data_IF_702605189601
#
_entry.id   IF_702605189601
#
_cell.length_a   1.000
_cell.length_b   1.000
_cell.length_c   1.000
_cell.angle_alpha   90.00
_cell.angle_beta   90.00
_cell.angle_gamma   90.00
#
_symmetry.space_group_name_H-M   'P 1'
#
loop_
_entity.id
_entity.type
_entity.pdbx_description
1 polymer ?
#
# COMPACT_ATOMS: atom_id res chain seq x y z
N UNK A 1 -6.12 -14.30 -21.66
CA UNK A 1 -5.56 -12.48 -22.37
C UNK A 1 -4.47 -12.69 -20.93
N UNK A 2 -3.13 -12.34 -21.46
CA UNK A 2 -1.93 -11.89 -20.35
C UNK A 2 -2.39 -10.58 -19.72
N UNK A 3 -2.56 -10.32 -18.69
CA UNK A 3 -2.83 -9.06 -18.15
C UNK A 3 -1.31 -9.05 -17.42
N UNK A 4 -0.68 -8.11 -18.17
CA UNK A 4 0.51 -7.51 -17.27
C UNK A 4 -0.06 -7.11 -15.58
N UNK A 5 0.58 -8.03 -14.89
CA UNK A 5 0.71 -7.75 -13.69
C UNK A 5 1.42 -6.72 -13.35
N UNK A 6 0.88 -5.63 -13.37
CA UNK A 6 1.78 -3.84 -13.48
C UNK A 6 2.10 -3.64 -11.85
N UNK A 7 3.13 -3.72 -10.97
CA UNK A 7 3.88 -3.44 -10.30
C UNK A 7 3.52 -2.56 -9.38
N UNK A 8 2.96 -2.53 -8.19
CA UNK A 8 2.10 -0.90 -7.86
C UNK A 8 3.53 0.10 -7.50
N UNK A 9 3.03 1.18 -7.68
CA UNK A 9 3.99 2.38 -7.55
C UNK A 9 4.23 2.26 -6.28
N UNK A 10 3.53 2.11 -5.11
CA UNK A 10 4.10 2.35 -4.08
C UNK A 10 5.20 0.94 -3.50
N UNK A 11 5.54 -0.21 -4.21
CA UNK A 11 6.04 -1.13 -3.86
C UNK A 11 7.36 -0.43 -4.74
N UNK A 12 7.45 0.23 -5.86
CA UNK A 12 8.18 0.24 -6.60
C UNK A 12 9.04 1.36 -5.79
N UNK A 13 8.28 2.37 -5.66
CA UNK A 13 8.61 3.40 -4.63
C UNK A 13 9.94 2.76 -3.12
N UNK A 14 9.30 1.79 -2.59
CA UNK A 14 10.10 0.93 -1.64
C UNK A 14 11.49 0.36 -2.02
N UNK A 15 11.09 -0.25 -3.05
CA UNK A 15 12.22 -0.71 -3.60
C UNK A 15 13.54 -0.19 -4.26
N UNK A 16 13.06 1.16 -4.77
CA UNK A 16 14.02 2.08 -4.94
C UNK A 16 14.57 2.77 -4.25
N UNK A 17 14.04 3.30 -3.05
CA UNK A 17 15.05 4.04 -1.72
C UNK A 17 15.70 3.08 -1.35
N UNK A 18 15.01 1.63 -0.93
CA UNK A 18 15.81 0.21 -0.87
C UNK A 18 17.42 -0.06 -0.95
N UNK A 19 16.77 -0.26 -2.26
CA UNK A 19 18.04 -0.51 -3.17
C UNK A 19 18.62 0.91 -3.46
N UNK A 20 18.78 2.19 -3.17
CA UNK A 20 19.82 3.29 -3.59
C UNK A 20 20.35 3.68 -1.89
N UNK A 21 19.25 2.63 -0.80
CA UNK A 21 20.27 2.99 0.54
C UNK A 21 21.56 1.55 0.99
N UNK A 22 21.25 0.98 0.24
CA UNK A 22 22.35 -0.40 -0.33
C UNK A 22 23.19 0.10 -1.25
N UNK A 23 23.21 0.96 -2.37
CA UNK A 23 24.32 1.04 -3.20
C UNK A 23 25.27 2.25 -2.64
N UNK A 24 24.27 3.28 -1.74
CA UNK A 24 24.92 4.09 -0.95
C UNK A 24 25.91 3.61 -0.01
N UNK A 25 25.21 2.49 0.66
CA UNK A 25 25.92 1.80 2.44
C UNK A 25 27.47 1.25 1.53
N UNK A 26 27.12 0.52 -0.05
CA UNK A 26 28.40 0.13 -0.34
C UNK A 26 29.40 1.39 -0.03
N UNK A 27 29.28 2.74 -0.02
CA UNK A 27 30.47 3.54 -0.55
C UNK A 27 30.33 4.47 0.89
N UNK A 28 29.47 4.83 1.78
CA UNK A 28 29.41 5.16 3.12
C UNK A 28 28.96 4.25 4.01
N UNK A 29 29.58 4.21 5.30
CA UNK A 29 29.11 3.35 6.36
C UNK A 29 28.35 3.88 6.85
N UNK A 30 27.26 3.23 7.59
CA UNK A 30 26.37 3.13 8.09
C UNK A 30 26.28 3.83 9.41
N UNK A 31 27.58 3.81 9.87
CA UNK A 31 27.88 4.34 11.61
C UNK A 31 29.41 4.66 11.80
N UNK A 32 29.67 5.16 12.07
CA UNK A 32 30.49 6.15 12.52
C UNK A 32 30.87 5.92 14.05
N UNK A 33 32.20 6.21 14.55
CA UNK A 33 32.80 6.37 15.52
C UNK A 33 34.21 7.05 14.85
N UNK A 34 34.32 8.06 15.45
CA UNK A 34 35.84 9.09 15.32
C UNK A 34 36.23 9.60 16.37
N UNK A 35 37.48 9.57 16.73
CA UNK A 35 38.68 10.30 17.32
C UNK A 35 39.76 11.09 16.16
N UNK A 36 40.93 11.60 17.40
CA UNK A 36 41.97 11.89 16.48
C UNK A 36 42.75 10.87 15.67
N UNK A 37 43.37 9.65 16.07
CA UNK A 37 43.88 8.45 15.70
C UNK A 37 43.39 7.72 15.85
N UNK A 38 42.15 7.51 16.06
CA UNK A 38 41.28 5.85 15.81
C UNK A 38 40.09 6.46 14.94
N UNK A 39 39.24 5.24 14.02
CA UNK A 39 38.29 5.81 13.72
C UNK A 39 37.48 4.42 13.38
N UNK A 40 36.31 4.19 14.10
CA UNK A 40 35.76 2.38 13.32
C UNK A 40 34.29 3.01 12.63
N UNK A 41 34.45 1.88 11.68
CA UNK A 41 33.02 2.17 10.76
C UNK A 41 32.48 1.22 9.94
N UNK A 42 31.29 1.14 10.41
CA UNK A 42 30.30 -0.06 9.88
C UNK A 42 29.60 0.16 8.32
N UNK A 43 30.71 -0.80 7.87
CA UNK A 43 30.61 -1.10 6.43
C UNK A 43 29.48 -2.47 6.06
N UNK A 44 29.45 -3.00 4.46
CA UNK A 44 28.43 -3.73 4.64
C UNK A 44 29.65 -5.16 4.72
N UNK A 45 30.22 -5.31 4.46
CA UNK A 45 31.48 -6.45 4.84
C UNK A 45 31.75 -6.16 6.78
N UNK A 46 32.21 -5.89 7.27
CA UNK A 46 31.95 -5.92 8.52
C UNK A 46 32.29 -4.19 9.33
N UNK A 47 33.16 -4.38 10.43
CA UNK A 47 33.89 -3.08 11.37
C UNK A 47 35.32 -2.74 10.35
N UNK A 48 35.82 -1.76 9.45
CA UNK A 48 36.42 -1.42 9.67
C UNK A 48 37.14 -0.35 10.64
N UNK A 49 38.44 -0.61 10.78
CA UNK A 49 39.13 0.25 11.91
C UNK A 49 40.21 0.30 11.83
N UNK A 50 40.05 2.17 11.66
CA UNK A 50 41.45 2.62 11.43
C UNK A 50 42.46 3.11 13.01
N UNK A 51 43.67 2.63 12.74
CA UNK A 51 44.27 3.34 13.97
C UNK A 51 45.77 3.63 13.82
N UNK A 52 46.43 4.64 14.18
CA UNK A 52 47.46 5.50 14.00
C UNK A 52 48.17 4.92 12.62
N UNK A 53 47.08 5.24 11.29
CA UNK A 53 47.50 5.10 9.88
C UNK A 53 47.62 3.64 9.51
N UNK A 54 46.97 2.64 10.47
CA UNK A 54 47.18 1.46 10.09
C UNK A 54 45.84 1.09 9.67
N UNK A 55 45.04 0.35 8.97
CA UNK A 55 43.64 0.13 8.40
C UNK A 55 43.65 -1.35 8.91
N UNK A 56 42.65 -1.62 9.78
CA UNK A 56 41.88 -3.10 9.94
C UNK A 56 40.49 -3.58 9.48
N UNK A 57 40.16 -4.84 8.67
CA UNK A 57 39.03 -5.29 8.18
C UNK A 57 38.50 -6.14 8.79
N UNK A 58 37.85 -6.16 10.09
CA UNK A 58 37.10 -7.33 10.93
C UNK A 58 35.58 -7.82 10.12
N UNK A 59 35.53 -8.64 9.61
CA UNK A 59 34.43 -9.20 8.53
C UNK A 59 33.58 -9.79 9.74
N UNK A 60 32.65 -9.53 9.71
CA UNK A 60 31.40 -9.22 10.14
C UNK A 60 30.33 -10.33 9.48
N UNK A 61 29.91 -11.71 9.33
CA UNK A 61 28.81 -12.24 9.24
C UNK A 61 27.36 -11.76 9.13
N UNK A 62 27.04 -10.84 10.35
CA UNK A 62 25.84 -9.67 11.15
C UNK A 62 25.64 -8.88 9.99
N UNK A 63 26.58 -8.25 8.97
CA UNK A 63 26.57 -7.42 8.00
C UNK A 63 26.44 -7.66 7.35
N UNK A 64 26.94 -8.66 6.39
CA UNK A 64 26.68 -9.13 5.66
C UNK A 64 24.93 -10.19 5.29
N UNK A 65 24.89 -10.32 6.52
CA UNK A 65 23.32 -11.12 6.47
C UNK A 65 22.71 -10.13 6.84
N UNK A 66 22.43 -9.04 7.17
CA UNK A 66 21.99 -8.15 7.05
C UNK A 66 21.97 -7.33 5.67
N UNK A 67 22.86 -7.39 4.71
CA UNK A 67 22.83 -6.75 3.34
C UNK A 67 22.26 -7.84 2.80
N UNK A 68 22.22 -9.25 2.55
CA UNK A 68 21.05 -10.14 2.09
C UNK A 68 19.57 -10.13 2.31
N UNK A 69 19.31 -9.90 3.62
CA UNK A 69 18.17 -9.68 4.74
C UNK A 69 17.65 -8.51 3.54
N UNK A 70 17.88 -7.46 3.69
CA UNK A 70 17.61 -6.02 2.71
C UNK A 70 17.43 -6.13 1.05
N UNK A 71 18.43 -7.08 0.59
CA UNK A 71 18.38 -7.16 -0.61
C UNK A 71 17.45 -8.15 -0.56
N UNK A 72 16.81 -9.63 -0.50
CA UNK A 72 15.17 -10.15 -0.22
C UNK A 72 14.35 -9.08 -0.39
N UNK A 73 14.22 -8.37 1.07
CA UNK A 73 13.06 -7.62 1.34
C UNK A 73 13.02 -6.67 -0.04
N UNK A 74 13.67 -6.09 -0.76
CA UNK A 74 13.59 -5.59 -1.88
C UNK A 74 12.80 -6.11 -3.09
N UNK A 75 13.61 -7.74 -3.38
CA UNK A 75 13.24 -8.67 -4.59
C UNK A 75 12.08 -9.33 -3.92
N UNK A 76 11.70 -9.50 -2.79
CA UNK A 76 10.06 -10.38 -2.88
C UNK A 76 8.73 -10.15 -3.27
N UNK A 77 8.85 -8.56 -3.02
CA UNK A 77 7.66 -7.74 -4.02
C UNK A 77 7.51 -7.82 -5.44
N UNK A 78 8.66 -8.19 -5.85
CA UNK A 78 8.70 -7.48 -7.26
C UNK A 78 8.79 -9.00 -7.70
N UNK A 79 9.27 -10.27 -7.22
CA UNK A 79 9.23 -11.38 -8.07
C UNK A 79 7.60 -12.37 -6.98
N UNK A 80 7.67 -12.26 -6.27
CA UNK A 80 5.72 -12.32 -5.69
C UNK A 80 5.00 -11.62 -5.53
N UNK A 81 4.35 -11.09 -7.07
CA UNK A 81 3.56 -10.38 -7.31
C UNK A 81 1.71 -10.26 -6.64
N UNK A 82 1.46 -11.90 -6.89
CA UNK A 82 0.19 -12.18 -6.58
C UNK A 82 -0.27 -12.03 -5.07
N UNK A 83 0.40 -12.04 -4.11
CA UNK A 83 -0.22 -12.41 -3.04
C UNK A 83 0.43 -11.11 -1.77
N UNK A 84 -0.81 -10.68 -0.91
CA UNK A 84 -0.99 -9.88 0.27
C UNK A 84 0.56 -10.01 1.00
N UNK A 85 1.08 -11.75 1.60
CA UNK A 85 1.73 -12.15 2.07
C UNK A 85 3.30 -11.79 1.74
N UNK A 86 3.51 -11.32 0.61
CA UNK A 86 4.85 -10.76 -0.22
C UNK A 86 5.08 -9.45 0.51
N UNK A 87 3.67 -8.53 0.44
CA UNK A 87 4.48 -7.55 1.86
C UNK A 87 4.52 -7.55 2.77
N UNK A 88 4.19 -8.95 3.59
CA UNK A 88 4.50 -8.97 4.95
C UNK A 88 5.82 -9.76 5.17
N UNK A 89 6.03 -10.52 3.74
CA UNK A 89 7.96 -11.49 3.90
C UNK A 89 8.59 -10.36 3.47
N UNK A 90 8.17 -9.28 2.94
CA UNK A 90 9.23 -8.21 2.36
C UNK A 90 9.62 -7.25 4.12
N UNK A 91 8.63 -7.22 4.63
CA UNK A 91 8.83 -6.37 5.90
C UNK A 91 9.56 -7.22 7.29
N UNK A 92 9.56 -8.86 6.78
CA UNK A 92 10.10 -9.34 7.91
C UNK A 92 11.51 -9.78 7.56
N UNK A 93 11.40 -10.07 6.32
CA UNK A 93 13.19 -9.64 6.17
C UNK A 93 13.57 -8.17 6.30
N UNK A 94 13.05 -7.38 5.76
CA UNK A 94 13.75 -5.68 6.16
C UNK A 94 14.31 -6.02 7.87
N UNK A 95 13.09 -6.30 8.70
CA UNK A 95 13.11 -6.24 10.48
C UNK A 95 14.44 -7.44 10.13
N UNK A 96 14.64 -8.30 10.10
CA UNK A 96 15.52 -9.49 10.27
C UNK A 96 16.80 -8.31 9.63
N UNK A 97 16.73 -7.95 8.96
CA UNK A 97 18.01 -6.88 8.49
C UNK A 97 18.54 -6.26 9.70
N UNK A 98 17.73 -5.63 10.16
CA UNK A 98 17.67 -4.40 11.29
C UNK A 98 18.33 -5.21 12.26
N UNK A 99 17.47 -6.65 13.01
CA UNK A 99 18.32 -6.91 13.78
C UNK A 99 19.16 -7.63 13.78
N UNK A 100 19.93 -8.18 12.92
CA UNK A 100 21.32 -7.93 12.49
C UNK A 100 22.55 -6.62 12.49
N UNK A 101 22.35 -5.48 11.96
CA UNK A 101 22.67 -4.88 12.73
C UNK A 101 22.61 -4.22 14.07
N UNK A 102 21.35 -4.53 14.66
CA UNK A 102 21.60 -3.98 16.18
C UNK A 102 22.53 -5.05 16.75
N UNK A 103 22.43 -6.63 16.32
CA UNK A 103 23.46 -7.12 16.97
C UNK A 103 25.03 -6.71 16.44
N UNK A 104 25.34 -6.14 15.74
CA UNK A 104 26.48 -6.16 15.34
C UNK A 104 27.25 -4.90 16.04
N UNK A 105 25.80 -3.77 15.93
CA UNK A 105 26.41 -2.80 17.03
C UNK A 105 26.69 -2.76 18.58
N UNK A 106 25.66 -4.21 19.25
CA UNK A 106 26.10 -5.17 20.12
C UNK A 106 27.09 -5.70 20.68
N UNK A 107 27.41 -5.84 19.64
CA UNK A 107 29.13 -6.65 19.45
C UNK A 107 30.02 -6.17 19.64
N UNK A 108 29.95 -4.92 18.86
CA UNK A 108 30.69 -3.67 18.94
C UNK A 108 30.83 -3.52 20.50
N UNK A 109 29.83 -2.69 20.94
CA UNK A 109 29.92 -2.29 22.36
C UNK A 109 30.60 -3.29 23.21
N UNK A 110 30.05 -4.76 23.07
CA UNK A 110 30.20 -5.32 23.90
C UNK A 110 31.71 -5.81 23.86
N UNK A 111 32.70 -6.00 22.87
CA UNK A 111 33.90 -6.70 22.34
C UNK A 111 34.69 -5.77 21.65
N UNK A 112 34.42 -4.53 21.45
CA UNK A 112 35.25 -3.46 20.63
C UNK A 112 35.40 -2.26 21.71
N UNK A 113 34.33 -2.18 22.78
CA UNK A 113 34.67 -1.17 23.86
C UNK A 113 34.71 -2.01 25.13
N UNK A 114 35.07 -1.63 25.81
CA UNK A 114 35.23 -2.35 27.07
C UNK A 114 35.45 -1.06 28.42
N UNK A 115 34.57 -0.75 29.59
CA UNK A 115 34.52 0.10 30.45
C UNK A 115 35.02 1.21 29.83
N UNK A 116 34.49 1.84 28.70
CA UNK A 116 35.07 2.95 27.78
C UNK A 116 36.45 3.18 27.40
N UNK A 117 37.07 1.87 27.21
CA UNK A 117 38.01 1.76 26.38
C UNK A 117 37.60 1.15 25.26
N UNK A 118 38.51 1.70 23.90
CA UNK A 118 38.56 0.75 22.85
C UNK A 118 39.46 -0.36 23.35
N UNK A 119 39.30 -1.47 22.25
CA UNK A 119 39.59 -3.09 22.40
C UNK A 119 40.18 -3.26 20.58
N UNK A 120 41.37 -3.01 20.53
CA UNK A 120 42.10 -3.13 19.33
C UNK A 120 43.03 -4.33 19.53
N UNK A 121 41.79 -5.45 18.10
CA UNK A 121 42.43 -6.42 17.94
C UNK A 121 44.10 -6.49 17.25
N UNK A 122 44.86 -7.28 17.39
CA UNK A 122 46.02 -7.34 16.79
C UNK A 122 46.49 -8.85 16.64
N UNK A 123 47.03 -9.72 15.82
CA UNK A 123 47.61 -10.83 15.60
C UNK A 123 48.04 -11.53 16.61
N UNK A 124 48.68 -10.59 17.58
CA UNK A 124 48.92 -11.14 19.04
C UNK A 124 48.72 -10.92 20.46
N UNK A 125 47.64 -10.14 20.32
CA UNK A 125 46.80 -9.40 21.64
C UNK A 125 45.94 -8.57 20.95
N UNK A 126 45.63 -8.05 22.21
CA UNK A 126 44.58 -6.88 22.24
C UNK A 126 45.52 -5.45 23.30
N UNK A 127 44.64 -4.46 22.53
CA UNK A 127 45.30 -3.06 22.99
C UNK A 127 43.84 -2.42 23.81
N UNK A 128 43.92 -2.07 24.77
CA UNK A 128 43.02 -0.73 25.15
C UNK A 128 43.30 0.28 25.07
N UNK A 129 42.55 0.88 24.75
CA UNK A 129 42.92 2.57 24.60
C UNK A 129 41.56 3.48 24.80
N UNK A 130 41.80 4.40 25.63
CA UNK A 130 40.50 5.83 26.06
C UNK A 130 40.79 6.73 24.68
N UNK A 131 40.26 7.16 24.53
CA UNK A 131 40.18 7.83 23.91
C UNK A 131 38.83 8.93 23.68
N UNK A 132 38.26 10.23 23.24
CA UNK A 132 37.40 11.07 23.19
C UNK A 132 36.62 10.33 21.84
N UNK A 133 35.92 10.26 22.01
CA UNK A 133 35.15 9.75 20.37
C UNK A 133 34.00 10.49 20.42
N UNK A 134 33.52 10.72 19.39
CA UNK A 134 32.14 10.87 18.42
C UNK A 134 31.44 9.96 18.08
N UNK A 135 30.21 9.65 18.18
CA UNK A 135 29.51 8.73 17.33
C UNK A 135 28.35 9.25 17.00
N UNK A 136 28.31 8.99 15.29
CA UNK A 136 26.91 9.20 14.55
C UNK A 136 26.63 8.11 13.39
N UNK A 137 25.63 8.53 13.34
CA UNK A 137 24.38 7.65 11.86
C UNK A 137 25.07 8.22 10.65
N UNK A 138 25.16 7.86 9.83
CA UNK A 138 25.53 8.25 8.36
C UNK A 138 24.19 7.95 7.17
N UNK A 139 24.05 8.66 6.04
CA UNK A 139 22.97 8.55 5.09
C UNK A 139 22.33 7.09 4.68
N UNK A 140 22.95 6.43 4.69
CA UNK A 140 22.51 4.79 4.48
C UNK A 140 21.61 4.21 5.40
N UNK A 141 21.68 4.78 6.62
CA UNK A 141 21.12 4.38 8.03
C UNK A 141 19.57 5.06 7.54
N UNK A 142 19.59 6.29 7.64
CA UNK A 142 18.44 7.06 7.51
C UNK A 142 17.52 6.75 6.47
N UNK A 143 18.29 6.05 4.81
CA UNK A 143 17.75 5.65 3.99
C UNK A 143 16.82 4.42 4.36
N UNK A 144 17.77 3.44 5.02
CA UNK A 144 17.23 2.38 5.60
C UNK A 144 16.19 2.85 6.68
N UNK A 145 16.04 3.62 7.44
CA UNK A 145 15.09 3.69 8.34
C UNK A 145 13.41 4.63 7.62
N UNK A 146 13.87 5.09 6.18
CA UNK A 146 12.71 5.51 5.82
C UNK A 146 12.34 4.24 4.84
N UNK A 147 12.87 3.60 4.71
CA UNK A 147 12.19 1.95 3.63
C UNK A 147 11.57 1.28 4.82
N UNK A 148 11.89 1.35 6.48
CA UNK A 148 11.27 0.25 7.26
C UNK A 148 9.85 0.97 7.54
N UNK A 149 9.47 2.90 7.03
CA UNK A 149 8.44 3.21 7.81
C UNK A 149 7.31 2.91 6.19
N UNK A 150 7.99 3.21 4.90
CA UNK A 150 7.24 3.13 3.86
C UNK A 150 7.05 1.52 3.69
N UNK A 151 7.88 0.68 4.28
CA UNK A 151 7.61 -1.08 3.95
C UNK A 151 6.51 -1.56 4.96
N UNK A 152 6.34 -1.10 6.12
CA UNK A 152 5.56 -0.90 7.11
C UNK A 152 3.82 -0.43 6.84
N UNK A 153 4.15 0.96 6.12
CA UNK A 153 2.81 1.28 5.71
C UNK A 153 2.07 0.41 4.47
N UNK A 154 3.32 0.22 3.81
CA UNK A 154 3.02 -0.87 2.55
C UNK A 154 2.22 -2.19 3.20
N UNK A 155 2.65 -2.66 4.35
CA UNK A 155 2.16 -3.86 4.58
C UNK A 155 0.75 -3.70 5.45
N UNK A 156 0.81 -2.50 6.34
CA UNK A 156 -0.70 -2.43 7.13
C UNK A 156 -1.66 -1.38 5.59
N UNK A 157 -1.39 -0.97 5.17
CA UNK A 157 -2.32 -0.34 3.86
C UNK A 157 -2.54 -1.71 2.54
N UNK A 158 -1.93 -2.67 2.99
CA UNK A 158 -1.27 -3.41 1.55
C UNK A 158 -0.94 -2.70 -0.09
N UNK A 159 -0.12 -2.04 0.50
CA UNK A 159 0.66 -1.22 -0.13
C UNK A 159 -0.67 0.06 -1.61
N UNK A 160 -1.32 0.41 -0.57
CA UNK A 160 -2.96 1.06 -1.04
C UNK A 160 -2.94 2.47 -1.01
N UNK A 161 -1.91 3.12 0.08
CA UNK A 161 -1.80 4.42 0.63
C UNK A 161 -1.93 5.45 -0.44
N UNK A 162 -1.10 5.11 -2.10
CA UNK A 162 -1.46 6.26 -2.91
C UNK A 162 -2.32 6.05 -3.74
N UNK A 163 -3.50 7.35 -3.49
CA UNK A 163 -4.82 6.95 -4.69
C UNK A 163 -4.02 7.27 -6.19
N UNK A 164 -3.40 7.20 -6.92
CA UNK A 164 -3.09 7.04 -8.21
C UNK A 164 -4.05 6.25 -8.81
N UNK A 165 -4.55 6.48 -10.00
CA UNK A 165 -5.46 5.91 -10.66
C UNK A 165 -6.59 5.11 -10.39
N UNK A 166 -6.96 4.98 -9.27
CA UNK A 166 -8.08 4.10 -8.89
C UNK A 166 -9.44 5.37 -9.19
N UNK A 167 -10.27 4.30 -9.54
CA UNK A 167 -11.41 4.75 -10.03
C UNK A 167 -11.99 4.84 -9.05
N UNK A 168 -12.95 5.80 -7.97
CA UNK A 168 -13.86 5.54 -7.18
C UNK A 168 -15.29 4.81 -7.35
N UNK A 169 -15.88 4.17 -6.80
CA UNK A 169 -17.38 3.47 -7.12
C UNK A 169 -18.00 4.15 -8.29
N UNK A 170 -17.82 5.99 -7.77
CA UNK A 170 -18.94 6.35 -9.02
C UNK A 170 -17.84 6.57 -10.37
N UNK A 171 -16.71 6.37 -10.68
CA UNK A 171 -16.11 6.60 -11.56
C UNK A 171 -15.84 5.20 -12.28
N UNK A 172 -16.43 3.91 -11.74
CA UNK A 172 -16.70 2.57 -11.93
C UNK A 172 -17.66 2.92 -12.27
N UNK A 173 -19.01 3.27 -11.62
CA UNK A 173 -20.67 3.31 -12.08
C UNK A 173 -20.50 4.15 -13.23
N UNK A 174 -20.03 5.49 -13.78
CA UNK A 174 -20.02 6.37 -14.54
C UNK A 174 -19.38 5.72 -15.92
N UNK A 175 -18.09 4.93 -16.03
CA UNK A 175 -17.47 4.13 -17.04
C UNK A 175 -18.75 2.98 -17.54
N UNK A 176 -19.10 2.90 -16.05
CA UNK A 176 -20.08 1.16 -16.92
C UNK A 176 -21.49 2.04 -17.42
N UNK A 177 -21.80 3.17 -16.89
CA UNK A 177 -23.29 4.12 -17.26
C UNK A 177 -22.97 3.98 -18.87
N UNK A 178 -21.54 4.66 -18.86
CA UNK A 178 -21.04 5.51 -20.43
C UNK A 178 -21.39 4.08 -21.47
N UNK A 179 -20.62 2.66 -21.01
CA UNK A 179 -20.46 1.76 -22.09
C UNK A 179 -21.47 0.83 -22.30
N UNK A 180 -22.23 0.57 -21.03
CA UNK A 180 -23.75 -0.14 -21.20
C UNK A 180 -24.95 0.08 -20.88
N UNK A 181 -24.90 1.24 -21.00
CA UNK A 181 -26.12 1.92 -20.76
C UNK A 181 -26.64 2.25 -18.98
N UNK A 182 -27.25 3.07 -18.27
CA UNK A 182 -27.54 3.31 -17.21
C UNK A 182 -28.53 1.66 -16.36
N UNK A 183 -29.48 0.80 -17.78
CA UNK A 183 -29.95 -0.31 -16.90
C UNK A 183 -28.90 -1.16 -16.77
N UNK A 184 -28.00 -1.50 -18.13
CA UNK A 184 -27.17 -2.05 -18.17
C UNK A 184 -26.14 -2.13 -17.05
N UNK A 185 -25.80 -0.77 -16.47
CA UNK A 185 -24.72 -0.40 -15.28
C UNK A 185 -24.99 -1.21 -14.27
N UNK A 186 -26.31 -0.43 -13.82
CA UNK A 186 -27.43 -0.59 -12.41
C UNK A 186 -27.70 -2.03 -11.88
N UNK A 187 -28.38 -3.09 -13.01
CA UNK A 187 -28.36 -4.08 -12.84
C UNK A 187 -26.97 -5.19 -12.16
N UNK A 188 -25.98 -5.31 -13.24
CA UNK A 188 -24.58 -6.03 -13.05
C UNK A 188 -24.12 -5.44 -11.51
N UNK A 189 -24.47 -3.99 -10.99
CA UNK A 189 -24.26 -3.45 -9.57
C UNK A 189 -25.19 -4.26 -8.38
N UNK A 190 -26.22 -4.49 -9.25
CA UNK A 190 -27.46 -5.13 -8.47
C UNK A 190 -27.13 -6.66 -7.98
N UNK A 191 -26.49 -7.56 -8.96
CA UNK A 191 -26.24 -8.52 -9.16
C UNK A 191 -25.15 -9.27 -8.30
N UNK A 192 -24.08 -7.76 -8.31
CA UNK A 192 -23.05 -7.74 -7.16
C UNK A 192 -23.12 -7.93 -5.90
N UNK A 193 -24.29 -7.21 -5.61
CA UNK A 193 -24.33 -6.73 -4.39
C UNK A 193 -25.34 -7.51 -3.91
N UNK A 194 -26.33 -8.29 -4.82
CA UNK A 194 -26.92 -9.46 -4.02
C UNK A 194 -28.57 -8.72 -3.69
N UNK A 195 -28.86 -6.96 -4.54
CA UNK A 195 -30.06 -6.72 -4.25
C UNK A 195 -31.00 -7.28 -5.48
N UNK A 196 -32.54 -7.97 -5.10
CA UNK A 196 -33.09 -8.35 -6.19
C UNK A 196 -34.21 -7.25 -6.64
N UNK A 197 -34.06 -7.19 -8.44
CA UNK A 197 -34.15 -5.94 -8.66
C UNK A 197 -34.97 -6.74 -9.94
N UNK A 198 -36.35 -6.39 -10.63
CA UNK A 198 -37.22 -6.58 -11.47
C UNK A 198 -36.93 -5.64 -12.75
N UNK A 199 -35.93 -6.62 -13.88
CA UNK A 199 -35.55 -6.06 -15.02
C UNK A 199 -36.58 -5.91 -16.58
N UNK A 200 -37.26 -4.59 -17.00
CA UNK A 200 -37.53 -4.72 -18.29
C UNK A 200 -36.87 -3.38 -18.98
N UNK A 201 -37.33 -3.87 -20.49
CA UNK A 201 -36.61 -3.08 -21.51
C UNK A 201 -36.01 -1.81 -21.56
N UNK A 202 -36.80 -0.72 -20.41
CA UNK A 202 -36.48 0.47 -20.31
C UNK A 202 -36.79 0.73 -18.57
N UNK A 203 -36.71 -0.35 -17.54
CA UNK A 203 -37.08 0.10 -16.15
C UNK A 203 -36.38 -1.25 -15.23
N UNK A 204 -36.08 -0.26 -14.54
CA UNK A 204 -35.08 -1.38 -13.08
C UNK A 204 -36.25 -1.01 -11.95
N UNK A 205 -36.49 -2.36 -11.39
CA UNK A 205 -37.91 -2.00 -10.35
C UNK A 205 -37.10 -2.46 -9.18
N UNK A 206 -36.66 -1.89 -8.12
CA UNK A 206 -36.27 -2.50 -6.74
C UNK A 206 -37.58 -2.00 -6.06
N UNK A 207 -37.93 -3.03 -5.24
CA UNK A 207 -39.42 -2.90 -4.56
C UNK A 207 -40.24 -2.16 -5.21
N UNK A 208 -40.41 -0.31 -4.58
CA UNK A 208 -41.12 0.69 -4.78
C UNK A 208 -39.97 1.67 -5.72
N UNK A 209 -38.97 1.21 -5.83
CA UNK A 209 -38.31 2.56 -6.60
C UNK A 209 -38.12 1.74 -8.14
N UNK A 210 -38.43 2.73 -9.03
CA UNK A 210 -38.38 2.56 -10.65
C UNK A 210 -37.31 3.50 -11.29
N UNK A 211 -36.67 2.63 -11.47
CA UNK A 211 -35.19 2.97 -12.75
C UNK A 211 -35.70 3.43 -14.19
N UNK A 212 -35.99 4.76 -14.94
CA UNK A 212 -36.25 4.57 -16.01
C UNK A 212 -35.15 5.12 -17.00
N UNK A 213 -35.06 5.26 -18.15
CA UNK A 213 -34.15 5.78 -19.00
C UNK A 213 -35.32 6.73 -20.46
N UNK A 214 -36.24 6.30 -20.13
CA UNK A 214 -37.22 7.93 -21.30
C UNK A 214 -37.46 9.07 -20.65
N UNK A 215 -37.01 9.96 -21.63
CA UNK A 215 -37.19 10.89 -21.32
C UNK A 215 -38.96 11.30 -21.65
N UNK A 216 -39.45 11.45 -21.23
CA UNK A 216 -41.39 11.75 -21.25
C UNK A 216 -41.66 12.56 -22.45
N UNK A 217 -41.85 11.84 -23.60
CA UNK A 217 -42.39 12.12 -24.72
C UNK A 217 -43.40 11.16 -25.44
N UNK A 218 -43.90 10.26 -24.63
CA UNK A 218 -45.64 9.89 -25.01
C UNK A 218 -45.81 9.26 -23.92
N UNK A 219 -47.60 9.27 -23.49
CA UNK A 219 -47.88 8.85 -22.02
C UNK A 219 -47.22 9.97 -20.45
N UNK A 220 -48.08 10.59 -20.88
CA UNK A 220 -48.14 11.42 -19.34
C UNK A 220 -49.50 11.27 -18.91
N UNK A 221 -50.33 10.42 -19.39
CA UNK A 221 -51.67 10.18 -19.15
C UNK A 221 -51.94 8.80 -18.49
N UNK A 222 -52.02 8.80 -17.05
CA UNK A 222 -52.23 7.89 -15.92
C UNK A 222 -51.11 7.05 -15.09
N UNK A 223 -51.49 7.69 -13.79
CA UNK A 223 -51.20 7.48 -12.57
C UNK A 223 -49.82 7.82 -12.28
N UNK A 224 -49.71 8.59 -11.29
CA UNK A 224 -49.09 8.46 -9.75
C UNK A 224 -48.51 7.18 -9.97
N UNK A 225 -47.26 6.43 -9.99
CA UNK A 225 -46.92 4.77 -9.67
C UNK A 225 -46.91 5.15 -7.92
N UNK A 226 -47.47 4.18 -7.45
CA UNK A 226 -47.00 4.22 -6.13
C UNK A 226 -46.10 3.50 -5.42
N UNK A 227 -44.51 4.68 -5.29
CA UNK A 227 -43.86 4.48 -5.13
C UNK A 227 -42.64 5.86 -5.68
N UNK A 228 -41.17 5.31 -5.23
CA UNK A 228 -40.22 7.04 -5.89
C UNK A 228 -40.00 6.61 -7.24
N UNK A 229 -39.36 7.34 -8.13
CA UNK A 229 -39.30 7.41 -9.43
C UNK A 229 -38.00 7.83 -9.53
N UNK A 230 -36.61 7.18 -10.61
CA UNK A 230 -35.71 8.27 -10.76
C UNK A 230 -35.29 8.15 -12.06
N UNK A 231 -35.74 8.84 -12.80
CA UNK A 231 -35.54 8.99 -14.11
C UNK A 231 -34.30 9.49 -14.62
N UNK A 232 -33.54 9.08 -15.44
CA UNK A 232 -32.16 9.32 -16.02
C UNK A 232 -32.08 9.93 -17.80
N UNK A 233 -32.51 11.05 -17.58
CA UNK A 233 -32.65 11.57 -19.14
C UNK A 233 -31.27 12.42 -19.96
N UNK A 234 -31.14 12.37 -20.83
CA UNK A 234 -29.84 13.09 -21.53
C UNK A 234 -29.24 13.96 -21.48
N UNK A 235 -30.19 14.88 -20.59
CA UNK A 235 -30.04 16.40 -20.01
C UNK A 235 -29.67 16.44 -18.01
N UNK A 236 -30.28 15.12 -17.72
CA UNK A 236 -29.92 15.54 -16.26
C UNK A 236 -30.71 14.21 -15.86
N UNK A 237 -31.04 14.10 -14.65
CA UNK A 237 -31.42 12.90 -13.35
C UNK A 237 -33.07 13.93 -13.03
N UNK A 238 -34.33 13.10 -12.89
CA UNK A 238 -35.54 13.94 -12.56
C UNK A 238 -35.79 12.84 -11.40
N UNK A 239 -35.59 12.69 -10.45
CA UNK A 239 -36.22 12.06 -8.97
C UNK A 239 -37.66 12.72 -8.59
N UNK A 240 -38.49 12.13 -8.75
CA UNK A 240 -39.82 12.04 -7.94
C UNK A 240 -40.16 11.44 -6.54
N UNK A 241 -40.33 12.21 -5.67
CA UNK A 241 -40.52 11.33 -4.28
C UNK A 241 -41.96 11.17 -4.07
N UNK A 242 -41.93 10.17 -2.80
CA UNK A 242 -43.34 9.49 -2.63
C UNK A 242 -44.27 10.39 -2.65
N UNK A 243 -44.22 11.77 -1.93
CA UNK A 243 -44.80 12.72 -1.26
C UNK A 243 -45.04 13.62 -3.08
N UNK A 244 -44.51 13.68 -3.92
CA UNK A 244 -44.57 13.96 -5.05
C UNK A 244 -43.57 15.53 -5.62
N UNK A 245 -42.86 15.32 -4.53
CA UNK A 245 -41.38 16.53 -4.96
C UNK A 245 -40.87 15.73 -6.37
N UNK A 246 -40.65 16.65 -7.03
CA UNK A 246 -39.78 16.61 -8.39
C UNK A 246 -38.88 17.60 -8.20
N UNK A 247 -37.34 16.79 -7.99
CA UNK A 247 -36.02 17.51 -8.12
C UNK A 247 -35.22 16.98 -9.46
N UNK A 248 -34.66 18.30 -10.29
CA UNK A 248 -33.82 18.05 -10.66
C UNK A 248 -32.13 17.86 -10.15
N UNK A 249 -31.38 16.83 -10.67
CA UNK A 249 -30.17 16.26 -10.42
C UNK A 249 -29.20 16.28 -11.23
N UNK A 250 -27.79 16.69 -11.06
CA UNK A 250 -27.10 15.74 -11.93
C UNK A 250 -26.62 14.39 -11.88
N UNK A 251 -25.63 14.34 -12.85
CA UNK A 251 -25.91 12.66 -13.36
C UNK A 251 -25.32 11.83 -12.00
N UNK A 252 -23.91 12.35 -11.55
CA UNK A 252 -23.05 12.06 -10.50
C UNK A 252 -24.25 12.41 -9.20
N UNK A 253 -24.93 12.93 -8.96
CA UNK A 253 -25.78 12.94 -7.57
C UNK A 253 -26.99 12.13 -8.21
N UNK A 254 -27.78 11.90 -9.09
CA UNK A 254 -28.73 10.76 -9.53
C UNK A 254 -28.24 9.54 -9.07
N UNK A 255 -26.94 9.09 -9.74
CA UNK A 255 -26.14 7.73 -9.34
C UNK A 255 -26.19 7.68 -7.99
N UNK A 256 -25.58 8.37 -7.22
CA UNK A 256 -25.42 8.84 -5.69
C UNK A 256 -26.84 8.07 -4.65
N UNK A 257 -27.77 9.12 -5.35
CA UNK A 257 -29.42 9.26 -5.09
C UNK A 257 -29.77 7.87 -5.29
N UNK A 258 -29.60 7.00 -6.48
CA UNK A 258 -29.75 5.23 -6.75
C UNK A 258 -29.70 4.49 -5.90
N UNK A 259 -28.35 4.63 -5.61
CA UNK A 259 -27.32 3.60 -4.55
C UNK A 259 -28.16 3.79 -3.49
N UNK A 260 -27.86 5.12 -2.74
CA UNK A 260 -28.55 5.48 -1.17
C UNK A 260 -29.99 4.81 -1.11
N UNK A 261 -31.26 4.83 -1.97
CA UNK A 261 -32.63 4.52 -2.07
C UNK A 261 -31.95 2.97 -2.35
N UNK A 262 -31.43 2.39 -3.38
CA UNK A 262 -31.72 0.85 -2.92
C UNK A 262 -30.84 0.20 -2.38
N UNK A 263 -30.12 0.73 -1.77
CA UNK A 263 -29.49 -0.04 -0.38
C UNK A 263 -30.34 0.22 1.01
N UNK A 264 -31.14 1.37 1.16
CA UNK A 264 -32.19 1.39 1.76
C UNK A 264 -33.29 0.84 2.11
N UNK A 265 -33.50 0.16 0.59
CA UNK A 265 -35.15 -0.84 0.57
C UNK A 265 -34.41 -1.75 0.57
N UNK A 266 -33.70 -2.30 0.02
CA UNK A 266 -33.04 -3.78 -0.08
C UNK A 266 -32.77 -4.47 1.19
N UNK A 267 -33.86 -5.73 1.43
CA UNK A 267 -33.30 -6.16 2.38
C UNK A 267 -32.16 -7.70 1.93
N UNK A 268 -30.81 -7.28 1.96
CA UNK A 268 -29.44 -7.36 1.96
C UNK A 268 -30.04 -9.00 2.14
N UNK A 269 -29.81 -9.69 1.08
CA UNK A 269 -30.02 -11.20 1.24
C UNK A 269 -28.27 -11.99 1.90
N UNK A 270 -28.34 -11.86 2.98
CA UNK A 270 -26.73 -12.18 3.25
C UNK A 270 -26.43 -13.49 2.87
N UNK A 271 -27.21 -14.29 2.23
CA UNK A 271 -26.72 -15.46 1.61
C UNK A 271 -25.67 -15.91 0.78
N UNK A 272 -26.30 -14.70 -0.12
CA UNK A 272 -25.29 -14.56 -1.96
C UNK A 272 -24.05 -13.97 -1.82
N UNK A 273 -24.03 -13.43 -0.22
CA UNK A 273 -22.26 -12.26 -0.31
C UNK A 273 -21.72 -13.87 0.13
N UNK A 274 -22.00 -14.92 0.87
CA UNK A 274 -20.84 -16.06 1.55
C UNK A 274 -20.75 -16.63 0.13
N UNK A 275 -21.86 -17.26 -0.26
CA UNK A 275 -21.64 -18.05 -1.73
C UNK A 275 -20.41 -17.93 -2.68
N UNK A 276 -20.54 -16.59 -3.10
CA UNK A 276 -18.93 -16.16 -3.96
C UNK A 276 -17.75 -15.86 -2.99
N UNK A 277 -17.43 -15.76 -1.40
CA UNK A 277 -16.23 -15.41 -1.07
C UNK A 277 -15.23 -16.71 -1.42
N UNK A 278 -16.12 -17.89 -1.24
CA UNK A 278 -15.69 -19.33 -1.57
C UNK A 278 -15.05 -20.37 -2.53
N UNK A 279 -15.29 -19.74 -3.81
CA UNK A 279 -15.08 -20.32 -5.32
C UNK A 279 -13.76 -19.30 -5.60
#
# INVERSE_FOLDING_TARGET
>A
MNGKLKIRLEVVIFTAILLSALLVWLFYPLWILRSANYAQYITPLGFEIYFFGSDFLLISPLMITSLIFFAFSAIIPIVWRSSRYSLYSSSFSLLLGFVMIINALIFEQRYLNFHGYSVILTPTGSFYIYFPYSTYFSVPFYLILASAAISTLNSLTRARWIPYNRPTLLDKLNRDIMSKGIIGAFSEWFERIGIPYAAESNKLMVKDLTLSTEDRGRELSVFFPNGEIIVFGKRGVLYIAKDGEIKYMNLDDGIKLTIAKALERAEINREIVEEKIYL
#
